data_IF_682142576130
#
_entry.id   IF_682142576130
#
_cell.length_a   1.000
_cell.length_b   1.000
_cell.length_c   1.000
_cell.angle_alpha   90.00
_cell.angle_beta   90.00
_cell.angle_gamma   90.00
#
_symmetry.space_group_name_H-M   'P 1'
#
loop_
_entity.id
_entity.type
_entity.pdbx_description
1 polymer ?
#
# COMPACT_ATOMS: atom_id res chain seq x y z
N UNK A 1 -7.36 -2.17 42.48
CA UNK A 1 -5.72 -3.37 42.18
C UNK A 1 -6.58 -4.69 42.25
N UNK A 2 -6.72 -5.51 40.89
CA UNK A 2 -5.62 -5.92 40.07
C UNK A 2 -6.89 -6.35 38.92
N UNK A 3 -6.10 -5.04 37.34
CA UNK A 3 -5.49 -5.57 36.83
C UNK A 3 -5.66 -7.38 36.24
N UNK A 4 -5.33 -7.26 34.69
CA UNK A 4 -5.52 -8.36 34.10
C UNK A 4 -6.58 -9.39 33.53
N UNK A 5 -7.29 -9.87 32.71
CA UNK A 5 -6.05 -10.59 31.59
C UNK A 5 -7.31 -10.85 30.71
N UNK A 6 -7.81 -10.76 29.56
CA UNK A 6 -7.10 -10.93 28.11
C UNK A 6 -7.37 -12.59 28.27
N UNK A 7 -7.28 -13.03 27.24
CA UNK A 7 -7.20 -14.31 26.78
C UNK A 7 -8.45 -15.27 27.04
N UNK A 8 -9.08 -16.43 26.38
CA UNK A 8 -9.02 -16.87 25.30
C UNK A 8 -9.52 -16.54 23.97
N UNK A 9 -9.03 -16.30 22.62
CA UNK A 9 -7.95 -17.40 22.00
C UNK A 9 -7.83 -18.90 22.59
N UNK A 10 -8.72 -19.31 21.48
CA UNK A 10 -8.44 -20.72 20.61
C UNK A 10 -9.43 -20.59 19.55
N UNK A 11 -7.87 -21.51 18.57
CA UNK A 11 -7.73 -21.98 17.47
C UNK A 11 -9.39 -22.48 16.60
N UNK A 12 -9.23 -21.64 15.07
CA UNK A 12 -8.67 -22.74 14.12
C UNK A 12 -7.98 -24.41 14.30
N UNK A 13 -9.34 -25.25 13.79
CA UNK A 13 -8.90 -26.23 13.08
C UNK A 13 -9.66 -26.63 12.05
N UNK A 14 -8.83 -27.40 10.79
CA UNK A 14 -9.69 -28.20 10.20
C UNK A 14 -10.35 -27.54 8.63
N UNK A 15 -9.32 -28.08 7.88
CA UNK A 15 -9.27 -28.10 6.12
C UNK A 15 -10.51 -29.16 5.85
N UNK A 16 -10.83 -28.99 4.66
CA UNK A 16 -11.04 -30.31 3.86
C UNK A 16 -12.39 -31.21 3.79
N UNK A 17 -13.11 -30.69 2.42
CA UNK A 17 -14.59 -31.77 2.08
C UNK A 17 -15.05 -32.79 3.00
N UNK A 18 -15.95 -32.82 2.42
CA UNK A 18 -17.39 -34.11 2.11
C UNK A 18 -18.34 -33.55 2.02
N UNK A 19 -19.23 -33.42 0.49
CA UNK A 19 -20.12 -34.39 -0.42
C UNK A 19 -21.52 -34.55 0.76
N UNK A 20 -22.38 -33.64 -0.48
CA UNK A 20 -24.04 -34.78 -0.49
C UNK A 20 -24.71 -34.36 0.40
N UNK A 21 -26.20 -34.10 0.10
CA UNK A 21 -27.12 -35.03 0.28
C UNK A 21 -28.55 -33.88 -0.29
N UNK A 22 -29.12 -34.68 -0.53
CA UNK A 22 -30.64 -34.52 -1.73
C UNK A 22 -31.82 -34.22 -0.89
N UNK A 23 -32.77 -33.55 -0.72
CA UNK A 23 -34.18 -34.26 -0.31
C UNK A 23 -34.96 -32.74 -0.78
N UNK A 24 -36.04 -32.98 -2.08
CA UNK A 24 -36.92 -33.74 -1.69
C UNK A 24 -38.07 -33.68 -0.76
N UNK A 25 -39.27 -32.93 -1.08
CA UNK A 25 -40.43 -33.15 -0.98
C UNK A 25 -41.62 -32.11 -1.26
N UNK A 26 -41.86 -32.55 -1.93
CA UNK A 26 -43.79 -31.69 -1.84
C UNK A 26 -44.70 -30.50 -2.06
N UNK A 27 -44.99 -30.61 -3.17
CA UNK A 27 -45.87 -29.33 -4.17
C UNK A 27 -47.42 -29.37 -2.74
N UNK A 28 -47.83 -28.24 -2.48
CA UNK A 28 -49.02 -27.70 -2.58
C UNK A 28 -49.03 -26.49 -3.24
N UNK A 29 -49.35 -26.41 -4.31
CA UNK A 29 -50.36 -25.26 -5.01
C UNK A 29 -51.58 -25.16 -4.54
N UNK A 30 -52.23 -24.02 -4.93
CA UNK A 30 -53.48 -23.60 -4.58
C UNK A 30 -54.18 -22.54 -3.31
N UNK A 31 -54.47 -21.34 -3.21
CA UNK A 31 -55.78 -20.78 -4.09
C UNK A 31 -55.63 -19.66 -4.29
N UNK A 32 -56.14 -19.37 -5.20
CA UNK A 32 -56.39 -17.91 -5.89
C UNK A 32 -57.74 -17.34 -4.95
N UNK A 33 -57.52 -15.61 -5.13
CA UNK A 33 -59.11 -14.88 -4.84
C UNK A 33 -59.03 -14.53 -3.19
N UNK A 34 -59.03 -13.03 -3.06
CA UNK A 34 -59.75 -11.92 -2.91
C UNK A 34 -59.17 -10.99 -2.62
N UNK A 35 -59.52 -9.46 -2.29
CA UNK A 35 -58.96 -8.46 -2.54
C UNK A 35 -58.27 -7.83 -1.03
N UNK A 36 -57.26 -7.14 -1.14
CA UNK A 36 -56.32 -6.51 -0.32
C UNK A 36 -55.89 -5.19 -1.36
N UNK A 37 -55.94 -3.61 -0.74
CA UNK A 37 -55.32 -2.53 -1.23
C UNK A 37 -54.18 -2.65 -1.37
N UNK A 38 -53.55 -1.64 -2.17
CA UNK A 38 -51.67 -1.53 -1.83
C UNK A 38 -51.47 -0.32 -0.96
N UNK A 39 -51.30 -1.12 0.05
CA UNK A 39 -50.26 -0.57 0.78
C UNK A 39 -49.08 -0.13 0.32
N UNK A 40 -48.95 1.09 -0.05
CA UNK A 40 -47.43 1.42 -0.89
C UNK A 40 -46.41 1.54 0.08
N UNK A 41 -46.00 0.07 -0.45
CA UNK A 41 -44.19 -0.52 0.28
C UNK A 41 -43.26 0.44 0.01
N UNK A 42 -42.71 1.21 0.70
CA UNK A 42 -42.42 2.07 0.72
C UNK A 42 -40.34 1.40 0.28
N UNK A 43 -40.02 1.28 -0.67
CA UNK A 43 -38.70 0.45 -1.50
C UNK A 43 -38.01 0.91 -0.71
N UNK A 44 -37.37 -0.08 -0.09
CA UNK A 44 -36.05 -0.52 0.67
C UNK A 44 -35.12 -0.09 0.12
N UNK A 45 -34.44 1.23 -0.48
CA UNK A 45 -33.09 1.56 -1.19
C UNK A 45 -32.38 0.39 -0.69
N UNK A 46 -31.78 -0.79 -1.53
CA UNK A 46 -30.84 -1.21 -1.38
C UNK A 46 -29.71 -0.38 -0.99
N UNK A 47 -28.73 -0.13 -0.17
CA UNK A 47 -27.73 0.41 0.36
C UNK A 47 -26.54 0.09 -0.87
N UNK A 48 -26.54 0.59 -1.75
CA UNK A 48 -25.25 0.69 -2.67
C UNK A 48 -24.19 1.01 -1.66
N UNK A 49 -23.48 -0.29 -1.35
CA UNK A 49 -21.87 -0.33 -0.78
C UNK A 49 -21.15 0.34 -1.54
N UNK A 50 -20.66 1.26 -1.29
CA UNK A 50 -19.80 2.46 -1.72
C UNK A 50 -17.94 1.99 -2.15
N UNK A 51 -18.09 1.97 -2.89
CA UNK A 51 -16.47 1.07 -3.21
C UNK A 51 -15.98 2.07 -2.50
N UNK A 52 -15.21 1.26 -1.53
CA UNK A 52 -14.00 1.79 -0.87
C UNK A 52 -12.54 2.21 -1.84
N UNK A 53 -12.28 3.14 -2.32
CA UNK A 53 -11.07 3.65 -2.83
C UNK A 53 -9.65 3.12 -2.42
N UNK A 54 -9.21 2.42 -3.38
CA UNK A 54 -7.88 1.58 -2.20
C UNK A 54 -7.27 2.31 -3.71
N UNK A 55 -5.78 3.38 -2.74
CA UNK A 55 -4.94 3.71 -3.86
C UNK A 55 -3.85 2.80 -3.61
N UNK A 56 -2.90 2.44 -4.80
CA UNK A 56 -1.97 1.81 -5.11
C UNK A 56 -0.93 2.25 -5.96
N UNK A 57 0.75 2.30 -4.45
CA UNK A 57 1.58 3.55 -5.05
C UNK A 57 2.60 1.81 -4.84
N UNK A 58 3.55 1.99 -5.81
CA UNK A 58 5.07 1.37 -5.84
C UNK A 58 6.12 2.00 -5.51
N UNK A 59 7.32 1.70 -5.18
CA UNK A 59 8.55 2.15 -5.30
C UNK A 59 9.07 0.97 -5.66
N UNK A 60 10.25 1.58 -6.70
CA UNK A 60 10.94 0.72 -7.43
C UNK A 60 12.71 0.75 -6.90
N UNK A 61 12.76 -0.07 -6.07
CA UNK A 61 14.51 -0.01 -5.75
C UNK A 61 15.30 -1.44 -6.28
N UNK A 62 15.09 -1.87 -7.80
CA UNK A 62 15.44 -2.42 -8.57
C UNK A 62 17.24 -2.76 -8.44
N UNK A 63 17.14 -1.67 -8.72
CA UNK A 63 18.76 -1.09 -9.32
C UNK A 63 20.00 -1.22 -7.39
N UNK A 64 19.41 -0.65 -6.47
CA UNK A 64 20.32 -0.87 -5.53
C UNK A 64 20.24 -2.19 -4.37
N UNK A 65 19.27 -2.74 -4.97
CA UNK A 65 18.80 -3.72 -4.08
C UNK A 65 19.90 -4.81 -5.10
N UNK A 66 19.81 -4.66 -6.19
CA UNK A 66 20.75 -6.39 -6.73
C UNK A 66 22.46 -5.67 -6.95
N UNK A 67 22.81 -4.44 -6.04
CA UNK A 67 23.94 -4.25 -5.87
C UNK A 67 24.39 -4.42 -4.65
N UNK A 68 23.27 -4.50 -3.70
CA UNK A 68 23.10 -4.98 -2.12
C UNK A 68 23.38 -4.12 -1.22
N UNK A 69 23.24 -2.36 -1.59
CA UNK A 69 22.99 -1.80 -0.90
C UNK A 69 22.13 -1.01 -0.31
N UNK A 70 20.98 -1.57 -0.70
CA UNK A 70 19.67 -1.43 0.21
C UNK A 70 19.01 -3.20 0.43
N UNK A 71 18.68 -3.14 1.92
CA UNK A 71 17.97 -4.00 1.80
C UNK A 71 16.22 -3.73 2.06
N UNK A 72 15.38 -4.39 0.93
CA UNK A 72 13.79 -4.28 1.30
C UNK A 72 13.53 -4.00 2.67
N UNK A 73 13.84 -5.53 3.78
CA UNK A 73 13.16 -5.60 4.98
C UNK A 73 13.10 -4.83 6.09
N UNK A 74 14.47 -4.13 6.06
CA UNK A 74 14.69 -2.83 6.52
C UNK A 74 13.78 -1.67 5.89
N UNK A 75 13.98 -1.38 4.76
CA UNK A 75 12.98 -0.22 3.96
C UNK A 75 11.61 -0.19 4.74
N UNK A 76 11.03 -2.27 4.61
CA UNK A 76 9.82 -1.95 5.05
C UNK A 76 9.25 -1.77 6.45
N UNK A 77 10.52 -2.43 7.20
CA UNK A 77 10.18 -1.91 8.70
C UNK A 77 10.11 0.09 9.02
N UNK A 78 11.08 0.52 7.93
CA UNK A 78 11.29 1.88 8.62
C UNK A 78 9.96 2.13 7.81
N UNK A 79 8.96 1.85 6.90
CA UNK A 79 7.75 2.14 6.29
C UNK A 79 6.62 2.39 7.46
N UNK A 80 6.65 1.27 8.52
CA UNK A 80 6.00 0.59 9.42
C UNK A 80 6.15 1.34 10.33
N UNK A 81 7.14 2.00 10.61
CA UNK A 81 7.46 3.38 11.68
C UNK A 81 6.75 4.60 11.35
N UNK A 82 7.74 5.11 10.48
CA UNK A 82 7.43 5.93 10.10
C UNK A 82 6.13 6.83 9.02
N UNK A 83 5.37 5.59 8.64
CA UNK A 83 4.17 6.26 7.61
C UNK A 83 3.44 6.61 8.97
N UNK A 84 2.37 7.82 8.58
CA UNK A 84 1.25 8.46 9.12
C UNK A 84 0.04 8.54 8.97
N UNK A 85 -0.72 8.24 9.83
CA UNK A 85 -2.33 8.02 9.41
C UNK A 85 -2.71 9.25 10.45
N UNK A 86 -3.87 10.03 9.97
CA UNK A 86 -4.16 11.13 10.64
C UNK A 86 -3.55 11.80 11.59
N UNK A 87 -2.43 12.01 11.19
CA UNK A 87 -1.34 12.83 11.91
C UNK A 87 -0.59 12.26 13.33
N UNK A 88 -0.91 10.82 13.10
CA UNK A 88 0.01 10.11 14.21
C UNK A 88 0.74 8.97 13.14
N UNK A 89 1.82 8.60 13.97
CA UNK A 89 2.29 7.38 13.70
C UNK A 89 2.19 5.99 13.99
N UNK A 90 2.23 5.19 13.55
CA UNK A 90 2.15 3.82 14.22
C UNK A 90 0.55 3.01 14.26
N UNK A 91 -0.32 3.96 13.91
CA UNK A 91 -1.95 3.77 13.50
C UNK A 91 -2.35 3.49 12.04
N UNK A 92 -1.57 1.97 12.04
CA UNK A 92 -1.80 1.75 10.45
C UNK A 92 -2.48 0.50 9.86
N UNK A 93 -3.02 -0.04 11.48
CA UNK A 93 -4.41 -0.65 11.58
C UNK A 93 -4.35 -1.57 10.05
N UNK A 94 -5.54 -1.42 9.57
CA UNK A 94 -6.10 -1.72 8.46
C UNK A 94 -5.98 -1.44 7.13
N UNK A 95 -6.24 0.36 7.61
CA UNK A 95 -6.04 1.30 6.44
C UNK A 95 -4.55 1.44 5.40
N UNK A 96 -3.70 0.85 5.80
CA UNK A 96 -2.50 0.98 4.97
C UNK A 96 -1.66 -0.66 4.89
N UNK A 97 -1.59 -1.48 3.48
CA UNK A 97 -0.42 -2.27 3.55
C UNK A 97 0.30 -2.29 2.71
N UNK A 98 1.55 -3.12 3.44
CA UNK A 98 3.28 -3.29 2.62
C UNK A 98 2.97 -4.81 2.28
N UNK A 99 2.99 -4.54 0.88
CA UNK A 99 4.08 -5.67 0.47
C UNK A 99 5.35 -5.56 -0.48
N UNK A 100 5.97 -6.25 0.44
CA UNK A 100 7.21 -6.43 -0.80
C UNK A 100 7.15 -7.65 -1.75
N UNK A 101 7.52 -7.29 -3.07
CA UNK A 101 7.71 -8.30 -4.03
C UNK A 101 8.21 -7.83 -5.03
N UNK A 102 9.55 -8.98 -5.41
CA UNK A 102 10.58 -8.48 -5.78
C UNK A 102 11.37 -7.85 -5.40
N UNK A 103 12.07 -6.87 -6.28
CA UNK A 103 12.76 -5.63 -6.13
C UNK A 103 11.69 -4.32 -5.18
N UNK A 104 10.74 -4.55 -5.16
CA UNK A 104 9.51 -3.05 -5.34
C UNK A 104 9.25 -3.41 -4.09
N UNK A 105 8.82 -2.09 -3.47
CA UNK A 105 7.80 -1.77 -2.05
C UNK A 105 6.42 -1.27 -2.66
N UNK A 106 5.58 -2.51 -2.40
CA UNK A 106 4.10 -1.96 -2.73
C UNK A 106 3.02 -1.08 -1.41
N UNK A 107 2.49 -0.18 -1.69
CA UNK A 107 1.78 0.70 -1.16
C UNK A 107 0.50 0.62 -0.92
N UNK A 108 -0.18 -0.39 -0.24
CA UNK A 108 -1.83 0.18 -0.74
C UNK A 108 -2.61 1.00 0.39
N UNK A 109 -3.21 2.08 0.16
CA UNK A 109 -4.05 2.52 1.23
C UNK A 109 -5.16 3.28 0.96
N UNK A 110 -6.45 2.75 2.04
CA UNK A 110 -7.45 2.94 2.13
C UNK A 110 -8.13 4.87 2.00
N UNK A 111 -7.01 5.46 2.99
CA UNK A 111 -6.71 6.39 3.19
C UNK A 111 -6.12 7.26 1.78
N UNK A 112 -6.74 8.88 1.89
CA UNK A 112 -5.94 9.83 0.79
C UNK A 112 -4.69 10.10 1.35
N UNK A 113 -4.17 8.76 -0.01
CA UNK A 113 -2.42 9.42 0.64
C UNK A 113 -2.01 10.07 -0.32
N UNK A 114 -0.95 11.02 -0.55
CA UNK A 114 -0.21 11.58 -1.96
C UNK A 114 0.64 10.82 -2.50
N UNK A 115 1.20 10.56 -3.64
CA UNK A 115 2.45 10.18 -4.34
C UNK A 115 3.68 11.15 -3.24
N UNK A 116 3.85 12.02 -3.04
CA UNK A 116 4.32 13.22 -2.41
C UNK A 116 4.94 12.43 -1.26
N UNK A 117 4.09 12.34 -0.09
CA UNK A 117 4.27 11.46 1.05
C UNK A 117 5.27 10.03 0.82
N UNK A 118 5.29 9.38 0.04
CA UNK A 118 6.47 7.86 -0.30
C UNK A 118 7.68 9.11 -0.56
N UNK A 119 7.65 10.06 -1.24
CA UNK A 119 9.10 10.81 -2.08
C UNK A 119 9.58 11.35 -0.68
N UNK A 120 9.11 11.62 0.05
CA UNK A 120 9.85 12.35 1.31
C UNK A 120 9.95 11.67 2.71
N UNK A 121 9.08 10.32 2.32
CA UNK A 121 9.61 9.56 3.61
C UNK A 121 10.78 8.20 3.12
N UNK A 122 11.17 8.30 1.67
CA UNK A 122 12.02 7.69 0.91
C UNK A 122 13.44 8.22 1.05
N UNK A 123 13.60 9.66 0.77
CA UNK A 123 14.50 10.49 1.24
C UNK A 123 15.37 10.82 2.11
N UNK A 124 13.64 10.84 3.70
CA UNK A 124 14.59 10.28 4.94
C UNK A 124 15.10 9.31 5.03
N UNK A 125 14.74 8.28 4.57
CA UNK A 125 15.14 6.94 4.88
C UNK A 125 16.83 6.50 4.19
N UNK A 126 17.10 7.14 3.27
CA UNK A 126 18.11 7.73 2.17
C UNK A 126 19.20 8.29 2.91
N UNK A 127 18.53 9.80 3.73
CA UNK A 127 19.52 10.24 4.73
C UNK A 127 20.02 9.70 5.54
N UNK A 128 18.98 9.08 6.98
CA UNK A 128 19.15 8.11 7.34
C UNK A 128 20.70 7.16 7.60
N UNK A 129 20.10 6.60 6.38
CA UNK A 129 21.56 5.23 5.75
C UNK A 129 22.77 6.24 5.05
N UNK A 130 22.71 7.34 5.25
CA UNK A 130 23.97 7.98 4.34
C UNK A 130 23.78 7.74 2.92
N UNK A 131 22.75 7.41 2.22
CA UNK A 131 22.74 7.01 0.52
C UNK A 131 22.45 7.88 0.03
N UNK A 132 22.19 9.06 0.82
CA UNK A 132 22.01 10.51 -0.51
C UNK A 132 23.10 10.48 -1.38
N UNK A 133 24.15 10.42 -1.29
CA UNK A 133 24.90 10.72 -2.50
C UNK A 133 24.88 10.20 -3.61
N UNK A 134 24.77 8.60 -3.13
CA UNK A 134 24.63 8.17 -4.15
C UNK A 134 23.50 7.77 -5.02
N UNK A 135 21.83 8.10 -4.32
CA UNK A 135 20.67 7.38 -4.58
C UNK A 135 19.97 8.86 -4.98
N UNK A 136 18.98 8.57 -5.47
CA UNK A 136 17.84 9.92 -6.02
C UNK A 136 16.86 9.09 -6.31
N UNK A 137 15.38 9.89 -5.78
CA UNK A 137 14.50 9.69 -6.05
C UNK A 137 13.37 10.56 -7.26
N UNK A 138 13.59 9.45 -8.55
CA UNK A 138 12.76 9.14 -9.61
C UNK A 138 11.23 9.63 -9.67
N UNK A 139 10.32 10.23 -9.91
CA UNK A 139 8.88 10.09 -10.52
C UNK A 139 8.85 9.58 -11.32
N UNK A 140 8.23 8.07 -11.71
CA UNK A 140 7.19 7.71 -13.10
C UNK A 140 6.41 9.12 -13.28
N UNK A 141 6.42 9.61 -14.79
CA UNK A 141 5.12 10.46 -15.09
C UNK A 141 3.79 9.48 -15.31
N UNK A 142 3.59 8.70 -15.63
CA UNK A 142 2.34 7.92 -15.79
C UNK A 142 1.81 7.52 -14.94
N UNK A 143 2.44 7.19 -13.89
CA UNK A 143 2.37 6.01 -12.45
C UNK A 143 2.30 6.76 -11.49
N UNK A 144 1.55 5.98 -10.27
CA UNK A 144 1.52 6.52 -9.22
C UNK A 144 3.08 5.79 -7.97
N UNK A 145 4.36 5.97 -8.91
CA UNK A 145 5.38 5.01 -8.90
C UNK A 145 7.04 6.28 -9.01
N UNK A 146 7.27 5.35 -7.68
CA UNK A 146 8.73 6.10 -7.94
C UNK A 146 9.81 4.97 -8.33
N UNK A 147 10.94 5.61 -8.21
CA UNK A 147 12.43 4.54 -8.66
C UNK A 147 13.42 5.34 -7.91
N UNK A 148 14.33 4.37 -7.72
CA UNK A 148 15.53 4.80 -7.26
C UNK A 148 16.35 4.45 -8.11
N UNK A 149 17.38 5.48 -8.47
CA UNK A 149 18.61 5.93 -9.62
C UNK A 149 19.88 6.38 -8.78
N UNK A 150 20.40 5.94 -9.51
CA UNK A 150 22.08 6.58 -9.40
C UNK A 150 22.09 7.89 -9.94
N UNK A 151 23.20 8.67 -9.18
CA UNK A 151 23.73 9.71 -9.69
C UNK A 151 24.60 9.63 -10.82
N UNK A 152 24.56 10.84 -12.22
CA UNK A 152 25.67 10.33 -12.89
C UNK A 152 27.12 11.41 -12.43
N UNK A 153 27.79 10.53 -11.71
CA UNK A 153 29.08 11.54 -11.49
C UNK A 153 30.05 11.35 -12.85
N UNK A 154 29.56 11.19 -14.06
CA UNK A 154 30.31 11.46 -15.07
C UNK A 154 30.05 12.91 -15.75
N UNK A 155 29.32 13.52 -15.48
CA UNK A 155 28.22 14.55 -15.91
C UNK A 155 29.18 15.55 -15.38
N UNK A 156 29.02 15.53 -14.01
CA UNK A 156 29.52 16.38 -12.88
C UNK A 156 30.99 17.10 -13.31
N UNK A 157 31.84 16.25 -13.37
CA UNK A 157 33.24 16.45 -13.93
C UNK A 157 33.32 17.11 -14.97
N UNK A 158 32.26 16.89 -16.31
CA UNK A 158 32.95 17.93 -17.63
C UNK A 158 32.42 18.89 -17.10
N UNK A 159 31.24 19.75 -16.63
CA UNK A 159 30.90 20.70 -16.60
C UNK A 159 31.39 21.35 -15.61
N UNK A 160 32.26 20.94 -14.88
CA UNK A 160 33.39 21.75 -14.33
C UNK A 160 34.79 21.48 -14.70
N UNK A 161 35.15 20.75 -15.48
CA UNK A 161 36.37 21.24 -16.02
C UNK A 161 36.01 22.14 -16.90
N UNK A 162 35.30 22.47 -17.68
CA UNK A 162 35.13 23.22 -18.55
C UNK A 162 35.03 25.15 -18.08
N UNK A 163 34.96 25.16 -16.53
CA UNK A 163 34.81 26.24 -16.18
C UNK A 163 36.45 26.45 -15.53
N UNK A 164 37.25 25.42 -15.37
CA UNK A 164 38.55 25.66 -14.99
C UNK A 164 39.45 26.66 -16.26
N UNK A 165 38.95 26.08 -17.42
CA UNK A 165 39.70 26.29 -18.48
C UNK A 165 40.02 27.86 -18.72
N UNK A 166 38.63 28.26 -18.61
CA UNK A 166 38.23 29.90 -18.78
C UNK A 166 39.01 30.83 -17.92
N UNK A 167 38.86 30.57 -16.18
CA UNK A 167 39.59 30.79 -16.04
C UNK A 167 41.82 31.32 -15.77
N UNK A 168 41.68 30.35 -16.56
CA UNK A 168 43.68 30.14 -16.93
C UNK A 168 44.02 30.58 -17.92
N UNK A 169 42.81 31.72 -18.86
CA UNK A 169 43.19 32.43 -20.14
C UNK A 169 42.79 33.60 -19.93
N UNK A 170 43.19 34.21 -18.82
CA UNK A 170 42.99 36.03 -18.76
C UNK A 170 44.24 36.55 -18.18
#
# INVERSE_FOLDING_TARGET
MFMLHCKLYSLVDFNFKKIRLKKNSQNISEMVRKGATPVVGKRIKGEKKTRQITYKFHIDARVPVQDGIMDLDHFEKYFREKFKVDGKAGNLKEKVRFHKKLNRLYVFTEVKTSKRYLKYLTKKYLKKNNLRDWLHVVSKQNQRAYELRYYNIAGEQEETAEQQEEETKQ
#
